data_IF_033709676934
#
_entry.id   IF_033709676934
#
_cell.length_a   1.000
_cell.length_b   1.000
_cell.length_c   1.000
_cell.angle_alpha   90.00
_cell.angle_beta   90.00
_cell.angle_gamma   90.00
#
_symmetry.space_group_name_H-M   'P 1'
#
loop_
_entity.id
_entity.type
_entity.pdbx_description
1 polymer ?
#
# COMPACT_ATOMS: atom_id res chain seq x y z
N UNK A 1 13.94 -11.14 -9.97
CA UNK A 1 12.96 -11.63 -8.42
C UNK A 1 11.79 -12.65 -9.28
N UNK A 2 11.18 -13.38 -8.58
CA UNK A 2 11.20 -14.52 -9.11
C UNK A 2 9.76 -14.64 -9.75
N UNK A 3 8.43 -13.49 -9.38
CA UNK A 3 7.22 -13.10 -9.60
C UNK A 3 7.48 -12.43 -10.72
N UNK A 4 8.28 -11.44 -11.15
CA UNK A 4 8.90 -10.50 -12.22
C UNK A 4 9.05 -11.29 -13.50
N UNK A 5 10.36 -12.38 -13.16
CA UNK A 5 10.55 -12.97 -13.99
C UNK A 5 9.32 -13.93 -14.97
N UNK A 6 8.61 -14.79 -13.91
CA UNK A 6 7.43 -14.94 -14.47
C UNK A 6 6.58 -14.57 -15.22
N UNK A 7 5.89 -13.55 -15.52
CA UNK A 7 5.45 -12.27 -15.34
C UNK A 7 6.20 -11.99 -17.02
N UNK A 8 7.61 -11.75 -17.02
CA UNK A 8 8.02 -11.42 -18.38
C UNK A 8 8.37 -12.71 -18.83
N UNK A 9 8.52 -13.93 -18.60
CA UNK A 9 7.75 -15.59 -19.44
C UNK A 9 6.50 -15.30 -20.29
N UNK A 10 5.10 -15.13 -19.18
CA UNK A 10 4.26 -14.74 -19.49
C UNK A 10 3.80 -13.91 -20.50
N UNK A 11 4.24 -12.50 -20.71
CA UNK A 11 4.35 -11.41 -21.43
C UNK A 11 4.99 -11.72 -22.84
N UNK A 12 5.94 -12.24 -22.54
CA UNK A 12 6.85 -12.79 -24.14
C UNK A 12 6.29 -13.64 -24.47
N UNK A 13 4.57 -14.30 -24.38
CA UNK A 13 3.55 -14.79 -25.44
C UNK A 13 3.10 -14.31 -26.47
N UNK A 14 2.35 -13.54 -25.62
CA UNK A 14 1.45 -12.70 -25.77
C UNK A 14 1.99 -11.38 -26.98
N UNK A 15 1.51 -11.62 -28.52
CA UNK A 15 1.91 -11.32 -29.53
C UNK A 15 2.03 -9.47 -29.48
N UNK A 16 0.77 -8.83 -28.82
CA UNK A 16 0.60 -7.75 -28.20
C UNK A 16 0.59 -7.21 -27.12
N UNK A 17 0.81 -7.16 -26.07
CA UNK A 17 0.45 -6.41 -25.12
C UNK A 17 0.75 -5.09 -24.75
N UNK A 18 0.24 -4.69 -24.05
CA UNK A 18 0.47 -2.97 -23.44
C UNK A 18 0.42 -2.96 -22.18
N UNK A 19 1.65 -2.56 -21.49
CA UNK A 19 1.03 -3.26 -19.67
C UNK A 19 0.94 -2.09 -19.10
N UNK A 20 -0.27 -1.56 -18.49
CA UNK A 20 -0.76 -0.90 -17.63
C UNK A 20 -0.54 -0.92 -16.36
N UNK A 21 0.43 -0.14 -15.83
CA UNK A 21 0.95 -0.26 -13.88
C UNK A 21 0.01 0.89 -13.95
N UNK A 22 -1.01 0.76 -13.03
CA UNK A 22 -1.49 1.96 -11.58
C UNK A 22 -0.59 1.42 -10.74
N UNK A 23 0.32 2.73 -9.54
CA UNK A 23 1.13 2.29 -8.79
C UNK A 23 -0.16 2.87 -8.13
N UNK A 24 -0.45 1.65 -7.01
CA UNK A 24 -1.64 1.96 -6.23
C UNK A 24 -0.21 2.00 -4.60
N UNK A 25 -0.02 2.61 -4.34
CA UNK A 25 0.70 3.45 -2.72
C UNK A 25 0.04 2.74 -2.00
N UNK A 26 0.48 2.17 -1.14
CA UNK A 26 0.14 1.12 0.42
C UNK A 26 -0.73 2.05 0.97
N UNK A 27 -2.31 1.30 1.75
CA UNK A 27 -3.55 1.76 1.73
C UNK A 27 -3.06 2.56 3.12
N UNK A 28 -2.51 4.25 2.98
CA UNK A 28 -2.14 4.89 4.18
C UNK A 28 -3.01 4.55 5.90
N UNK A 29 -4.69 4.26 5.06
CA UNK A 29 -5.34 4.18 6.12
C UNK A 29 -5.25 2.70 6.86
N UNK A 30 -4.65 2.04 5.66
CA UNK A 30 -4.93 0.02 6.11
C UNK A 30 -3.43 -0.20 7.16
N UNK A 31 -2.57 0.80 6.58
CA UNK A 31 -1.14 0.97 7.27
C UNK A 31 -1.22 1.48 9.12
N UNK A 32 -2.15 2.51 8.72
CA UNK A 32 -2.47 3.37 10.04
C UNK A 32 -2.83 2.59 11.32
N UNK A 33 -4.11 1.65 10.75
CA UNK A 33 -5.31 0.77 11.18
C UNK A 33 -4.08 -0.12 11.83
N UNK A 34 -3.23 -0.90 11.22
CA UNK A 34 -2.50 -1.62 11.95
C UNK A 34 -1.93 -1.36 12.32
N UNK A 35 -1.07 -0.20 12.43
CA UNK A 35 -0.01 0.55 13.51
C UNK A 35 -0.77 0.27 15.07
N UNK A 36 -2.09 0.96 14.58
CA UNK A 36 -3.34 1.13 15.86
C UNK A 36 -3.64 0.04 16.45
N UNK A 37 -3.50 -1.24 15.76
CA UNK A 37 -3.78 -2.63 15.81
C UNK A 37 -2.97 -3.45 16.53
N UNK A 38 -1.97 -3.42 16.38
CA UNK A 38 -0.65 -3.99 16.88
C UNK A 38 -0.23 -3.59 18.38
N UNK A 39 -0.93 -2.56 19.08
CA UNK A 39 -0.63 -2.44 20.54
C UNK A 39 -2.05 -2.33 21.16
N UNK A 40 -3.12 -2.79 20.35
CA UNK A 40 -4.37 -2.80 20.73
C UNK A 40 -4.76 -4.56 21.66
N UNK A 41 -5.30 -4.28 22.93
CA UNK A 41 -5.27 -5.49 23.75
C UNK A 41 -6.50 -6.96 23.13
N UNK A 42 -7.28 -6.28 22.68
CA UNK A 42 -8.38 -7.38 21.93
C UNK A 42 -8.16 -7.73 20.85
N UNK A 43 -8.41 -8.93 20.45
CA UNK A 43 -8.36 -9.91 18.94
C UNK A 43 -9.06 -8.92 18.03
N UNK A 44 -10.04 -8.29 18.34
CA UNK A 44 -11.07 -7.26 17.14
C UNK A 44 -11.19 -6.42 17.54
N UNK A 45 -11.29 -5.44 16.83
CA UNK A 45 -12.58 -4.03 17.25
C UNK A 45 -13.20 -3.61 15.77
N UNK A 46 -14.64 -3.38 15.96
CA UNK A 46 -15.02 -2.59 14.86
C UNK A 46 -15.38 -0.79 15.36
N UNK A 47 -15.01 0.00 14.59
CA UNK A 47 -14.97 1.27 14.65
C UNK A 47 -16.44 1.25 13.85
N UNK A 48 -17.44 1.85 14.70
CA UNK A 48 -18.90 3.04 14.43
C UNK A 48 -18.23 3.81 13.20
N UNK A 49 -17.47 4.73 13.91
CA UNK A 49 -16.57 5.99 12.88
C UNK A 49 -15.66 5.74 13.22
N UNK A 50 -14.84 6.37 12.28
CA UNK A 50 -13.35 6.45 11.86
C UNK A 50 -12.41 7.12 12.96
N UNK A 51 -11.27 6.49 13.44
CA UNK A 51 -10.86 7.24 14.63
C UNK A 51 -10.61 8.80 14.34
N UNK A 52 -10.59 9.78 15.14
CA UNK A 52 -10.08 11.07 14.36
C UNK A 52 -8.51 11.42 13.45
N UNK A 53 -7.86 10.67 14.37
CA UNK A 53 -6.38 10.69 13.24
C UNK A 53 -6.15 10.14 11.86
N UNK A 54 -7.40 9.31 11.53
CA UNK A 54 -7.74 8.62 10.43
C UNK A 54 -8.08 9.58 9.47
N UNK A 55 -9.01 10.30 9.69
CA UNK A 55 -10.04 11.04 8.82
C UNK A 55 -9.34 11.83 7.95
N UNK A 56 -8.25 12.40 7.84
CA UNK A 56 -6.90 13.23 7.42
C UNK A 56 -6.90 12.29 6.05
N UNK A 57 -6.38 11.14 6.76
CA UNK A 57 -5.66 9.74 6.02
C UNK A 57 -7.17 9.13 4.74
N UNK A 58 -8.21 9.51 5.30
CA UNK A 58 -9.46 9.11 4.66
C UNK A 58 -9.92 9.90 3.87
N UNK A 59 -9.43 11.40 3.89
CA UNK A 59 -9.92 12.39 3.26
C UNK A 59 -9.20 12.83 1.79
N UNK A 60 -7.56 12.35 2.05
CA UNK A 60 -6.70 12.09 1.15
C UNK A 60 -7.06 11.36 0.30
N UNK A 61 -7.01 9.80 0.69
CA UNK A 61 -7.54 8.62 -0.18
C UNK A 61 -9.04 9.49 -1.11
N UNK A 62 -10.00 9.77 -0.07
CA UNK A 62 -10.96 9.84 -1.12
C UNK A 62 -10.50 11.17 -2.25
N UNK A 63 -9.95 12.04 -2.35
CA UNK A 63 -9.49 13.03 -3.29
C UNK A 63 -8.57 12.09 -4.43
N UNK A 64 -7.31 10.88 -4.30
CA UNK A 64 -6.52 10.57 -4.68
C UNK A 64 -5.33 11.05 -4.57
N UNK A 65 -4.97 11.84 -3.43
CA UNK A 65 -3.75 11.48 -3.15
C UNK A 65 -3.10 11.02 -3.12
N UNK A 66 -1.91 10.85 -3.98
CA UNK A 66 -0.40 9.58 -3.70
C UNK A 66 0.72 10.31 -2.74
N UNK A 67 0.49 9.30 -1.45
CA UNK A 67 1.91 10.21 -0.63
C UNK A 67 3.25 9.44 -1.54
N UNK A 68 4.32 9.20 -1.13
CA UNK A 68 5.30 8.86 -1.36
C UNK A 68 5.60 8.00 -0.13
N UNK A 69 6.05 6.76 -0.11
CA UNK A 69 6.33 5.72 0.99
C UNK A 69 8.08 6.46 0.76
N UNK A 70 8.46 7.50 1.19
CA UNK A 70 9.80 7.77 1.99
C UNK A 70 10.36 6.80 2.28
N UNK A 71 11.11 5.58 1.69
CA UNK A 71 11.95 4.79 2.27
C UNK A 71 12.90 5.49 3.14
N UNK A 72 12.85 5.64 4.73
CA UNK A 72 13.42 6.35 5.21
C UNK A 72 15.06 5.75 5.07
N UNK A 73 16.37 6.08 4.39
CA UNK A 73 17.42 6.15 4.22
C UNK A 73 18.33 4.78 5.12
N UNK A 74 17.93 3.93 4.89
CA UNK A 74 17.98 2.53 5.66
C UNK A 74 18.22 1.19 4.95
N UNK A 75 20.09 1.30 4.81
CA UNK A 75 20.78 0.21 4.19
C UNK A 75 21.08 0.60 2.36
N UNK A 76 21.91 1.48 2.63
CA UNK A 76 23.29 0.87 1.77
C UNK A 76 24.16 0.56 2.42
N UNK A 77 24.63 -1.02 2.20
CA UNK A 77 25.94 -0.98 2.83
C UNK A 77 27.41 -0.78 1.56
N UNK A 78 28.06 -0.94 2.25
CA UNK A 78 28.98 -0.54 1.45
C UNK A 78 29.32 -1.24 0.05
#
# INVERSE_FOLDING_TARGET
MPIIDDCRQLISRIPQVRIGHCYREANSCADFLAKMGSSQTRKFILYNDPPVDLEELISSDAVGMYHNRLLSKLYLPP
#
